data_IF_252029778443
#
_entry.id   IF_252029778443
#
_cell.length_a   1.000
_cell.length_b   1.000
_cell.length_c   1.000
_cell.angle_alpha   90.00
_cell.angle_beta   90.00
_cell.angle_gamma   90.00
#
_symmetry.space_group_name_H-M   'P 1'
#
loop_
_entity.id
_entity.type
_entity.pdbx_description
1 polymer ?
#
# COMPACT_ATOMS: atom_id res chain seq x y z
N UNK A 1 -19.63 10.57 14.75
CA UNK A 1 -18.01 11.04 15.27
C UNK A 1 -18.25 12.25 15.73
N UNK A 2 -17.37 12.89 17.13
CA UNK A 2 -16.95 14.00 17.11
C UNK A 2 -16.69 14.76 16.70
N UNK A 3 -17.10 16.13 16.59
CA UNK A 3 -16.22 17.12 15.77
C UNK A 3 -14.52 17.09 16.03
N UNK A 4 -14.37 17.06 17.12
CA UNK A 4 -13.16 17.40 17.76
C UNK A 4 -12.12 16.44 16.89
N UNK A 5 -12.57 15.09 16.54
CA UNK A 5 -11.98 13.82 15.59
C UNK A 5 -12.37 14.02 14.10
N UNK A 6 -12.48 15.50 13.52
CA UNK A 6 -12.55 15.38 12.11
C UNK A 6 -11.18 15.85 11.51
N UNK A 7 -11.00 14.60 10.54
CA UNK A 7 -9.64 14.61 10.38
C UNK A 7 -9.40 14.64 8.74
N UNK A 8 -10.56 15.40 8.01
CA UNK A 8 -11.15 15.48 7.31
C UNK A 8 -9.69 16.78 5.83
N UNK A 9 -9.33 17.26 7.01
CA UNK A 9 -7.79 18.45 6.56
C UNK A 9 -6.17 17.67 6.64
N UNK A 10 -6.34 16.36 7.46
CA UNK A 10 -5.33 15.75 7.98
C UNK A 10 -4.13 15.93 6.75
N UNK A 11 -2.53 16.27 6.74
CA UNK A 11 -1.67 15.95 5.98
C UNK A 11 -1.00 14.84 6.54
N UNK A 12 -0.62 13.77 5.46
CA UNK A 12 0.18 12.60 5.59
C UNK A 12 1.44 13.08 6.06
N UNK A 13 1.52 12.65 7.35
CA UNK A 13 3.00 12.84 8.08
C UNK A 13 4.39 11.84 7.76
N UNK A 14 5.56 12.37 8.44
CA UNK A 14 6.66 11.91 7.57
C UNK A 14 6.91 10.40 7.91
N UNK A 15 6.32 9.94 8.48
CA UNK A 15 6.28 8.24 8.75
C UNK A 15 5.60 7.20 7.69
N UNK A 16 4.71 8.02 7.04
CA UNK A 16 3.81 7.24 6.03
C UNK A 16 4.28 5.85 5.78
N UNK A 17 5.09 6.26 5.00
CA UNK A 17 5.97 4.95 4.72
C UNK A 17 6.92 3.93 5.04
N UNK A 18 7.08 3.85 6.42
CA UNK A 18 7.62 3.26 7.62
C UNK A 18 6.57 2.40 7.80
N UNK A 19 5.32 2.91 8.02
CA UNK A 19 3.92 2.18 8.58
C UNK A 19 3.41 1.36 7.32
N UNK A 20 3.44 1.57 6.27
CA UNK A 20 3.55 0.67 5.13
C UNK A 20 4.15 -0.85 5.52
N UNK A 21 5.23 -0.78 6.06
CA UNK A 21 6.06 -2.33 6.12
C UNK A 21 5.59 -3.35 6.79
N UNK A 22 4.58 -2.91 7.55
CA UNK A 22 3.73 -3.53 8.17
C UNK A 22 4.22 -3.38 9.93
N UNK A 23 3.02 -3.59 10.65
CA UNK A 23 2.76 -2.92 12.37
C UNK A 23 1.76 -3.95 12.92
N UNK A 24 1.99 -3.99 14.08
CA UNK A 24 1.35 -4.98 14.85
C UNK A 24 0.65 -4.06 15.78
N UNK A 25 -0.91 -3.75 15.51
CA UNK A 25 -1.83 -3.25 16.67
C UNK A 25 -2.67 -3.95 17.52
N UNK A 26 -1.89 -3.77 19.39
CA UNK A 26 -2.66 -4.18 20.20
C UNK A 26 -3.62 -3.50 20.51
N UNK A 27 -4.93 -3.85 20.29
CA UNK A 27 -5.81 -3.28 21.04
C UNK A 27 -6.34 -4.10 22.75
N UNK A 28 -6.14 -3.22 23.65
CA UNK A 28 -5.98 -3.52 24.83
C UNK A 28 -7.82 -3.10 25.29
N UNK A 29 -8.66 -4.18 25.96
CA UNK A 29 -10.08 -4.07 26.17
C UNK A 29 -9.90 -4.05 27.46
N UNK A 30 -11.36 -3.17 27.86
CA UNK A 30 -11.39 -3.12 29.76
C UNK A 30 -11.51 -4.59 29.63
N UNK A 31 -11.93 -5.83 29.42
CA UNK A 31 -11.82 -6.75 29.83
C UNK A 31 -11.15 -7.59 30.38
N UNK A 32 -9.69 -6.66 29.96
CA UNK A 32 -8.58 -7.32 30.02
C UNK A 32 -8.26 -8.33 28.78
N UNK A 33 -8.48 -8.40 28.00
CA UNK A 33 -8.44 -9.14 26.70
C UNK A 33 -7.31 -8.22 25.56
N UNK A 34 -6.72 -9.24 25.34
CA UNK A 34 -5.63 -8.36 23.87
C UNK A 34 -5.95 -8.58 22.53
N UNK A 35 -6.68 -7.96 21.76
CA UNK A 35 -7.07 -8.14 20.52
C UNK A 35 -5.57 -7.84 19.46
N UNK A 36 -4.82 -8.50 18.94
CA UNK A 36 -3.46 -8.14 17.74
C UNK A 36 -3.73 -8.27 16.82
N UNK A 37 -4.01 -7.28 15.77
CA UNK A 37 -4.04 -7.05 14.64
C UNK A 37 -2.79 -6.88 13.85
N UNK A 38 -2.35 -7.57 12.66
CA UNK A 38 -1.24 -7.72 12.18
C UNK A 38 -2.10 -6.88 10.37
N UNK A 39 -1.49 -5.40 10.73
CA UNK A 39 -1.50 -4.87 9.16
C UNK A 39 -0.11 -4.69 8.23
N UNK A 40 0.05 -6.14 7.99
CA UNK A 40 1.22 -6.04 7.13
C UNK A 40 0.75 -5.89 5.32
N UNK A 41 0.91 -5.69 4.35
CA UNK A 41 0.96 -5.60 2.94
C UNK A 41 1.32 -7.50 2.65
N UNK A 42 0.29 -8.19 2.40
CA UNK A 42 0.52 -9.45 1.57
C UNK A 42 1.34 -9.50 0.42
N UNK A 43 2.38 -10.75 0.71
CA UNK A 43 3.05 -11.06 -0.43
C UNK A 43 2.88 -10.67 -1.65
N UNK A 44 3.22 -9.70 -2.78
CA UNK A 44 2.74 -9.56 -3.79
C UNK A 44 1.97 -7.98 -4.02
N UNK A 45 1.03 -7.68 -2.54
CA UNK A 45 0.16 -6.22 -2.95
C UNK A 45 1.22 -5.13 -3.05
N UNK A 46 0.82 -4.27 -3.95
CA UNK A 46 1.08 -2.94 -3.60
C UNK A 46 0.57 -1.78 -3.78
N UNK A 47 0.63 -1.01 -3.04
CA UNK A 47 -0.49 0.09 -2.57
C UNK A 47 -0.45 1.00 -3.35
N UNK A 48 -1.48 1.63 -3.90
CA UNK A 48 -1.21 2.94 -4.43
C UNK A 48 -1.26 4.24 -4.32
N UNK A 49 -0.62 4.76 -4.51
CA UNK A 49 -0.72 6.65 -4.04
C UNK A 49 -1.94 6.96 -4.22
N UNK A 50 -2.54 7.95 -3.68
CA UNK A 50 -3.82 8.52 -3.51
C UNK A 50 -4.01 10.11 -5.24
N UNK A 51 -2.92 10.19 -5.29
CA UNK A 51 -2.73 10.79 -6.68
C UNK A 51 -2.69 9.52 -8.13
N UNK A 52 -2.15 7.83 -7.78
CA UNK A 52 -2.34 7.48 -8.59
C UNK A 52 -3.60 6.53 -8.93
N UNK A 53 -4.58 6.31 -7.39
CA UNK A 53 -6.14 5.39 -7.35
C UNK A 53 -6.91 6.08 -8.78
N UNK A 54 -6.83 7.48 -9.02
CA UNK A 54 -7.92 8.06 -10.06
C UNK A 54 -7.61 7.21 -11.55
N UNK A 55 -6.16 7.02 -11.71
CA UNK A 55 -5.66 6.55 -13.46
C UNK A 55 -6.27 5.18 -13.08
N UNK A 56 -6.11 4.24 -12.24
CA UNK A 56 -5.72 2.32 -12.06
C UNK A 56 -7.04 2.28 -11.50
N UNK A 57 -8.16 2.11 -11.76
CA UNK A 57 -9.58 1.51 -10.63
C UNK A 57 -9.57 0.45 -10.26
N UNK A 58 -8.43 -0.56 -10.74
CA UNK A 58 -8.26 -1.99 -10.17
C UNK A 58 -7.04 -2.51 -10.38
N UNK A 59 -6.63 -3.76 -9.95
CA UNK A 59 -5.34 -4.32 -10.26
C UNK A 59 -5.53 -4.97 -11.84
N UNK A 60 -5.84 -5.00 -12.76
CA UNK A 60 -5.97 -5.66 -13.75
C UNK A 60 -5.40 -4.03 -15.03
N UNK A 61 -6.09 -3.00 -14.80
CA UNK A 61 -5.38 -1.92 -14.95
C UNK A 61 -4.29 -1.94 -14.90
N UNK A 62 -3.65 -1.84 -13.84
CA UNK A 62 -2.02 -1.78 -13.12
C UNK A 62 -1.55 -2.70 -14.08
N UNK A 63 -2.07 -3.91 -13.94
CA UNK A 63 -1.04 -5.11 -14.44
C UNK A 63 -0.93 -4.81 -16.05
N UNK A 64 -1.86 -4.27 -17.02
CA UNK A 64 -1.81 -4.21 -18.33
C UNK A 64 -0.72 -3.22 -18.90
N UNK A 65 -0.77 -2.03 -17.93
CA UNK A 65 0.11 -0.89 -17.85
C UNK A 65 1.72 -1.61 -17.73
N UNK A 66 1.63 -2.22 -16.85
CA UNK A 66 2.92 -2.65 -16.24
C UNK A 66 3.95 -3.61 -17.38
N UNK A 67 2.73 -4.63 -17.64
CA UNK A 67 3.52 -5.43 -18.82
C UNK A 67 3.64 -5.20 -20.35
N UNK A 68 2.78 -3.56 -20.82
CA UNK A 68 3.13 -2.56 -21.58
C UNK A 68 4.60 -2.14 -21.48
N UNK A 69 4.73 -1.23 -20.36
CA UNK A 69 6.39 -1.23 -20.33
C UNK A 69 7.22 -2.22 -20.27
N UNK A 70 6.99 -3.46 -19.90
CA UNK A 70 7.93 -4.22 -19.69
C UNK A 70 8.12 -5.04 -21.11
N UNK A 71 6.90 -4.49 -22.37
CA UNK A 71 7.25 -4.85 -24.22
C UNK A 71 8.58 -3.83 -23.97
N UNK A 72 8.41 -2.75 -23.90
CA UNK A 72 9.25 -1.71 -24.19
C UNK A 72 10.54 -1.61 -23.92
N UNK A 73 10.74 -2.46 -22.39
CA UNK A 73 12.30 -2.59 -21.97
C UNK A 73 12.99 -3.46 -23.17
N UNK A 74 13.83 -2.87 -23.75
CA UNK A 74 14.76 -3.50 -24.49
C UNK A 74 15.70 -5.19 -23.80
N UNK A 75 15.10 -5.71 -24.41
CA UNK A 75 15.96 -7.29 -24.49
C UNK A 75 17.21 -7.33 -23.82
N UNK A 76 17.86 -7.08 -23.27
CA UNK A 76 19.43 -7.60 -23.00
C UNK A 76 19.44 -8.86 -23.79
N UNK A 77 19.75 -9.02 -24.82
CA UNK A 77 20.56 -10.45 -25.46
C UNK A 77 21.60 -10.74 -24.65
N UNK A 78 21.10 -12.11 -23.84
CA UNK A 78 21.91 -13.02 -23.27
C UNK A 78 23.81 -12.79 -23.82
N UNK A 79 24.36 -12.04 -23.55
CA UNK A 79 25.62 -12.22 -23.82
C UNK A 79 25.96 -13.87 -23.93
N UNK A 80 26.08 -14.42 -25.44
CA UNK A 80 26.21 -15.64 -25.24
C UNK A 80 27.58 -15.81 -24.71
N UNK A 81 27.96 -16.66 -23.40
CA UNK A 81 28.53 -17.41 -23.21
C UNK A 81 29.30 -19.02 -23.73
#
# INVERSE_FOLDING_TARGET
MRSEYDFSDGVRGKHYRAYRRGHQVKIYKDDGRISVQNFKLEEGAVFLEPDIQPYFPNSDAVNEALRGLIALIPKREKQAA
#
